data_IF_092316417979
#
_entry.id   IF_092316417979
#
_cell.length_a   1.000
_cell.length_b   1.000
_cell.length_c   1.000
_cell.angle_alpha   90.00
_cell.angle_beta   90.00
_cell.angle_gamma   90.00
#
_symmetry.space_group_name_H-M   'P 1'
#
loop_
_entity.id
_entity.type
_entity.pdbx_description
1 polymer ?
#
# COMPACT_ATOMS: atom_id res chain seq x y z
N UNK A 1 14.17 -27.72 16.13
CA UNK A 1 14.39 -26.81 14.89
C UNK A 1 12.99 -25.95 15.08
N UNK A 2 12.49 -25.02 15.58
CA UNK A 2 11.44 -24.40 15.74
C UNK A 2 11.34 -23.37 14.53
N UNK A 3 10.80 -23.42 13.96
CA UNK A 3 11.02 -21.84 12.98
C UNK A 3 9.22 -21.22 13.42
N UNK A 4 9.43 -20.32 14.62
CA UNK A 4 9.04 -19.78 15.08
C UNK A 4 7.76 -19.00 13.54
N UNK A 5 6.85 -19.47 13.52
CA UNK A 5 6.01 -18.55 12.15
C UNK A 5 5.79 -17.01 12.44
N UNK A 6 6.55 -16.35 11.73
CA UNK A 6 6.49 -15.41 11.72
C UNK A 6 5.33 -14.25 11.93
N UNK A 7 5.04 -13.60 12.70
CA UNK A 7 3.79 -12.71 12.76
C UNK A 7 3.74 -11.72 11.49
N UNK A 8 2.81 -12.22 10.76
CA UNK A 8 2.93 -11.72 9.24
C UNK A 8 1.90 -10.05 9.88
N UNK A 9 2.91 -9.11 9.46
CA UNK A 9 2.10 -7.75 9.78
C UNK A 9 1.09 -7.65 9.08
N UNK A 10 0.26 -7.06 9.73
CA UNK A 10 -1.27 -6.84 9.49
C UNK A 10 -1.41 -5.13 9.08
N UNK A 11 -1.63 -4.82 7.90
CA UNK A 11 -1.82 -3.17 7.32
C UNK A 11 -3.10 -2.88 6.96
N UNK A 12 -3.67 -1.94 7.08
CA UNK A 12 -4.82 -1.21 6.61
C UNK A 12 -4.69 -0.40 5.15
N UNK A 13 -5.68 -1.13 4.44
CA UNK A 13 -5.77 -0.52 3.02
C UNK A 13 -6.03 0.89 3.05
N UNK A 14 -5.54 2.16 2.71
CA UNK A 14 -6.08 3.28 2.67
C UNK A 14 -7.74 3.68 2.14
N UNK A 15 -8.11 2.85 1.40
CA UNK A 15 -9.26 3.06 0.20
C UNK A 15 -10.32 2.94 1.29
N UNK A 16 -10.30 1.52 1.41
CA UNK A 16 -11.43 0.35 2.17
C UNK A 16 -11.23 0.53 3.41
N UNK A 17 -9.88 0.97 4.15
CA UNK A 17 -10.09 0.80 5.81
C UNK A 17 -9.68 -0.71 5.93
N UNK A 18 -9.92 -1.64 5.19
CA UNK A 18 -10.41 -3.21 5.73
C UNK A 18 -8.39 -3.26 5.94
N UNK A 19 -8.49 -4.28 7.04
CA UNK A 19 -7.07 -5.11 7.45
C UNK A 19 -7.04 -5.82 6.71
N UNK A 20 -5.68 -5.98 6.06
CA UNK A 20 -5.11 -7.19 5.34
C UNK A 20 -3.69 -7.73 5.64
N UNK A 21 -3.12 -8.85 5.25
CA UNK A 21 -2.15 -9.22 5.58
C UNK A 21 -0.91 -8.42 4.59
N UNK A 22 0.08 -8.43 5.10
CA UNK A 22 1.21 -7.46 4.20
C UNK A 22 1.51 -8.03 3.01
N UNK A 23 1.04 -9.26 2.27
CA UNK A 23 1.50 -9.64 1.31
C UNK A 23 0.16 -9.40 0.21
N UNK A 24 -1.47 -9.64 0.89
CA UNK A 24 -2.19 -8.82 -0.01
C UNK A 24 -2.97 -7.51 -0.34
N UNK A 25 -1.50 -6.92 -0.14
CA UNK A 25 -1.47 -5.20 -0.14
C UNK A 25 -0.65 -4.79 -0.48
N UNK A 26 -0.75 -3.91 -1.99
CA UNK A 26 0.53 -3.28 -2.85
C UNK A 26 1.01 -2.05 -1.60
N UNK A 27 2.51 -1.72 -1.65
CA UNK A 27 2.77 -0.59 -1.27
C UNK A 27 3.20 0.74 -2.10
N UNK A 28 2.42 1.67 -2.04
CA UNK A 28 2.23 2.83 -3.07
C UNK A 28 3.72 3.96 -2.12
N UNK A 29 4.35 4.58 -2.70
CA UNK A 29 5.25 5.54 -1.88
C UNK A 29 4.67 7.20 -2.60
N UNK A 30 4.18 7.94 -2.15
CA UNK A 30 3.66 9.15 -2.47
C UNK A 30 4.94 10.13 -2.26
N UNK A 31 5.74 11.01 -3.43
CA UNK A 31 6.48 11.51 -3.26
C UNK A 31 5.99 13.30 -2.87
N UNK A 32 7.52 14.08 -2.55
CA UNK A 32 7.00 15.15 -2.60
C UNK A 32 6.66 16.15 -3.50
N UNK A 33 6.94 15.46 -4.98
CA UNK A 33 5.93 15.93 -6.38
C UNK A 33 4.24 15.18 -6.32
N UNK A 34 3.92 14.66 -5.54
CA UNK A 34 3.00 14.31 -5.58
C UNK A 34 2.52 13.12 -6.62
N UNK A 35 3.34 12.50 -6.70
CA UNK A 35 3.90 11.15 -7.87
C UNK A 35 3.50 10.03 -7.03
N UNK A 36 2.83 9.26 -7.44
CA UNK A 36 2.65 7.63 -7.20
C UNK A 36 3.41 7.01 -7.95
N UNK A 37 4.42 6.26 -6.76
CA UNK A 37 5.14 5.30 -7.32
C UNK A 37 5.14 3.66 -6.41
N UNK A 38 4.73 2.80 -7.66
CA UNK A 38 4.44 1.40 -6.58
C UNK A 38 5.89 1.25 -6.49
N UNK A 39 5.82 0.36 -5.25
CA UNK A 39 6.78 0.02 -4.16
C UNK A 39 7.27 -1.40 -3.97
N UNK A 40 7.32 -2.07 -4.92
CA UNK A 40 7.46 -3.87 -4.95
C UNK A 40 8.32 -3.99 -3.80
N UNK A 41 9.75 -3.81 -4.10
CA UNK A 41 11.11 -3.79 -3.60
C UNK A 41 10.99 -3.26 -2.04
N UNK A 42 9.96 -2.26 -1.48
CA UNK A 42 10.13 -1.58 -0.26
C UNK A 42 11.40 -0.76 0.17
N UNK A 43 12.09 -0.18 -1.31
CA UNK A 43 13.59 0.73 -1.21
C UNK A 43 13.17 2.18 -1.17
N UNK A 44 11.59 2.39 -1.52
CA UNK A 44 11.30 4.14 -1.86
C UNK A 44 11.48 4.58 -0.86
N UNK A 45 12.26 5.65 -0.69
CA UNK A 45 11.70 6.81 0.12
C UNK A 45 10.66 8.00 0.25
N UNK A 46 9.95 7.74 1.01
CA UNK A 46 8.66 8.50 0.91
C UNK A 46 7.73 8.08 1.83
N UNK A 47 6.40 8.75 1.51
CA UNK A 47 5.15 8.81 2.45
C UNK A 47 4.64 7.22 2.08
N UNK A 48 5.07 5.99 2.32
CA UNK A 48 4.21 4.66 2.12
C UNK A 48 3.08 4.58 2.43
N UNK A 49 2.09 3.79 1.65
CA UNK A 49 0.20 3.53 1.96
C UNK A 49 0.42 2.35 1.37
N UNK A 50 -0.61 1.62 1.87
CA UNK A 50 -1.19 0.21 1.81
C UNK A 50 -2.24 0.16 0.83
N UNK A 51 -2.59 -0.57 -0.21
CA UNK A 51 -3.61 -0.32 -1.00
C UNK A 51 -3.98 -2.11 -0.96
N UNK A 52 -5.24 -2.15 -1.46
CA UNK A 52 -5.47 -3.41 -1.84
C UNK A 52 -5.52 -3.61 -3.05
N UNK A 53 -4.63 -4.67 -3.72
CA UNK A 53 -5.03 -5.21 -5.26
C UNK A 53 -5.98 -5.19 -5.59
N UNK A 54 -6.86 -4.24 -5.86
CA UNK A 54 -8.09 -4.03 -6.75
C UNK A 54 -8.67 -2.64 -7.06
N UNK A 55 -8.76 -2.92 -8.21
CA UNK A 55 -8.90 -1.47 -9.30
C UNK A 55 -9.79 -0.77 -8.29
N UNK A 56 -11.03 -1.35 -7.94
CA UNK A 56 -12.06 -0.40 -7.48
C UNK A 56 -11.25 0.37 -6.06
N UNK A 57 -10.48 0.02 -5.46
CA UNK A 57 -9.44 0.73 -4.48
C UNK A 57 -8.37 1.18 -4.94
N UNK A 58 -8.18 1.32 -6.03
CA UNK A 58 -6.74 2.22 -6.99
C UNK A 58 -7.52 3.24 -7.34
N UNK A 59 -8.46 3.46 -7.61
CA UNK A 59 -9.37 4.34 -8.21
C UNK A 59 -10.06 5.53 -7.27
N UNK A 60 -10.39 4.46 -5.97
CA UNK A 60 -11.45 5.31 -4.81
C UNK A 60 -10.07 6.06 -4.53
N UNK A 61 -8.84 5.41 -4.17
CA UNK A 61 -7.29 6.03 -3.83
C UNK A 61 -7.32 7.38 -4.70
N UNK A 62 -7.06 7.37 -5.60
CA UNK A 62 -6.50 8.46 -6.84
C UNK A 62 -7.76 9.69 -6.79
N UNK A 63 -9.17 9.36 -7.19
CA UNK A 63 -9.97 9.87 -6.51
C UNK A 63 -9.85 10.99 -5.49
N UNK A 64 -9.77 10.26 -4.51
CA UNK A 64 -9.49 10.70 -3.12
C UNK A 64 -8.69 11.67 -2.77
N UNK A 65 -7.72 11.90 -3.21
CA UNK A 65 -6.00 12.15 -2.73
C UNK A 65 -6.28 13.14 -4.58
N UNK A 66 -7.08 13.43 -5.24
CA UNK A 66 -6.38 14.52 -7.03
C UNK A 66 -5.62 13.70 -7.04
N UNK A 67 -4.81 12.73 -7.30
CA UNK A 67 -3.11 12.07 -7.51
C UNK A 67 -4.11 11.74 -9.05
N UNK A 68 -3.15 12.29 -10.36
CA UNK A 68 -3.08 11.58 -11.24
C UNK A 68 -2.09 10.71 -11.78
N UNK A 69 -1.99 9.53 -12.04
CA UNK A 69 -1.18 8.23 -12.29
C UNK A 69 -0.18 8.92 -13.43
#
# INVERSE_FOLDING_TARGET
MNRCVSHVPIRTCVSCRSKKGKMELIRLVINKDNSVVIDNLKRQNGRGIYICNDAACMERFFKKRGLNV
#
